data_IF_943748397319
#
_entry.id   IF_943748397319
#
_cell.length_a   1.000
_cell.length_b   1.000
_cell.length_c   1.000
_cell.angle_alpha   90.00
_cell.angle_beta   90.00
_cell.angle_gamma   90.00
#
_symmetry.space_group_name_H-M   'P 1'
#
loop_
_entity.id
_entity.type
_entity.pdbx_description
1 polymer ?
#
# COMPACT_ATOMS: atom_id res chain seq x y z
N UNK A 1 3.14 12.36 -18.05
CA UNK A 1 4.30 12.47 -17.03
C UNK A 1 5.01 13.44 -18.41
N UNK A 2 4.59 13.32 -19.21
CA UNK A 2 5.56 14.48 -20.53
C UNK A 2 4.58 15.78 -20.33
N UNK A 3 3.62 15.85 -20.25
CA UNK A 3 2.92 16.90 -20.09
C UNK A 3 3.42 17.95 -18.97
N UNK A 4 3.96 17.39 -17.98
CA UNK A 4 4.10 18.29 -17.22
C UNK A 4 5.44 18.72 -16.75
N UNK A 5 6.09 19.00 -18.11
CA UNK A 5 7.56 18.75 -18.56
C UNK A 5 8.38 18.59 -17.57
N UNK A 6 8.55 17.88 -16.70
CA UNK A 6 9.46 17.67 -15.54
C UNK A 6 9.23 15.51 -15.06
N UNK A 7 10.32 14.68 -15.16
CA UNK A 7 9.99 13.30 -14.97
C UNK A 7 9.79 13.37 -13.93
N UNK A 8 8.75 12.32 -13.73
CA UNK A 8 8.44 11.93 -11.97
C UNK A 8 9.35 11.33 -11.26
N UNK A 9 9.72 12.05 -10.15
CA UNK A 9 10.86 11.50 -8.98
C UNK A 9 10.12 10.54 -7.51
N UNK A 10 8.83 10.58 -7.51
CA UNK A 10 8.00 10.41 -6.72
C UNK A 10 6.81 9.85 -7.16
N UNK A 11 7.29 8.48 -6.75
CA UNK A 11 5.58 7.79 -7.38
C UNK A 11 4.82 7.13 -6.21
N UNK A 12 3.59 7.16 -5.89
CA UNK A 12 2.66 6.75 -4.76
C UNK A 12 1.62 5.85 -5.09
N UNK A 13 1.69 4.46 -5.21
CA UNK A 13 0.58 3.42 -5.91
C UNK A 13 -0.23 3.53 -4.65
N UNK A 14 -1.34 3.97 -4.79
CA UNK A 14 -2.47 4.27 -3.70
C UNK A 14 -3.41 3.35 -4.09
N UNK A 15 -4.08 3.63 -5.55
CA UNK A 15 -5.31 3.03 -6.26
C UNK A 15 -5.20 1.20 -6.07
N UNK A 16 -6.45 1.18 -5.49
CA UNK A 16 -7.01 -0.07 -4.93
C UNK A 16 -8.40 -0.20 -4.79
N UNK A 17 -8.82 -1.50 -5.06
CA UNK A 17 -10.23 -2.10 -4.63
C UNK A 17 -10.52 -3.24 -3.89
N UNK A 18 -11.76 -3.24 -3.67
CA UNK A 18 -12.09 -4.46 -2.63
C UNK A 18 -12.98 -5.26 -3.41
N UNK A 19 -13.32 -6.99 -3.96
CA UNK A 19 -14.46 -7.72 -3.77
C UNK A 19 -14.51 -9.22 -3.16
N UNK A 20 -15.42 -8.52 -2.17
CA UNK A 20 -14.81 -9.05 -1.14
C UNK A 20 -16.43 -10.57 -0.83
N UNK A 21 -15.71 -11.47 -0.83
CA UNK A 21 -16.25 -13.00 -1.33
C UNK A 21 -16.07 -14.21 -0.50
N UNK A 22 -16.60 -15.37 0.32
CA UNK A 22 -16.00 -15.94 0.43
C UNK A 22 -15.26 -16.93 -0.46
N UNK A 23 -13.72 -17.82 -0.45
CA UNK A 23 -13.35 -18.28 -1.50
C UNK A 23 -14.21 -19.32 -2.75
N UNK A 24 -15.01 -20.46 -1.59
CA UNK A 24 -16.04 -21.08 -2.08
C UNK A 24 -16.94 -20.33 -3.15
N UNK A 25 -17.30 -19.40 -3.33
CA UNK A 25 -18.48 -18.32 -3.85
C UNK A 25 -17.85 -17.04 -4.42
N UNK A 26 -15.76 -16.93 -4.63
CA UNK A 26 -15.53 -16.11 -5.28
C UNK A 26 -15.58 -16.37 -6.97
N UNK A 27 -15.94 -15.11 -7.45
CA UNK A 27 -15.52 -15.35 -9.15
C UNK A 27 -14.07 -15.02 -9.50
N UNK A 28 -14.06 -15.67 -10.49
CA UNK A 28 -12.72 -14.92 -11.31
C UNK A 28 -12.49 -14.06 -11.56
N UNK A 29 -13.67 -13.27 -11.68
CA UNK A 29 -13.58 -11.84 -12.25
C UNK A 29 -13.20 -10.94 -11.45
N UNK A 30 -13.59 -11.50 -9.42
CA UNK A 30 -13.68 -10.65 -8.52
C UNK A 30 -12.24 -10.70 -7.99
N UNK A 31 -11.67 -11.89 -8.17
CA UNK A 31 -10.05 -12.00 -8.03
C UNK A 31 -9.19 -11.36 -9.29
N UNK A 32 -9.59 -11.44 -10.61
CA UNK A 32 -9.02 -10.85 -11.52
C UNK A 32 -8.89 -8.90 -11.45
N UNK A 33 -9.73 -8.87 -11.06
CA UNK A 33 -10.47 -7.22 -11.04
C UNK A 33 -8.99 -6.78 -10.30
N UNK A 34 -9.40 -7.34 -9.27
CA UNK A 34 -8.62 -6.77 -7.80
C UNK A 34 -7.27 -7.29 -7.76
N UNK A 35 -6.70 -7.99 -8.33
CA UNK A 35 -5.00 -8.41 -8.73
C UNK A 35 -4.50 -7.01 -9.36
N UNK A 36 -6.04 -7.04 -10.74
CA UNK A 36 -5.48 -5.99 -12.00
C UNK A 36 -4.87 -4.70 -11.17
N UNK A 37 -6.17 -4.00 -10.63
CA UNK A 37 -5.90 -2.56 -10.06
C UNK A 37 -5.46 -2.52 -9.24
N UNK A 38 -4.94 -3.88 -8.31
CA UNK A 38 -3.88 -3.19 -7.07
C UNK A 38 -2.43 -4.11 -7.52
N UNK A 39 -2.84 -4.57 -8.05
CA UNK A 39 -0.94 -4.82 -8.45
C UNK A 39 -0.47 -4.71 -9.79
N UNK A 40 -1.01 -5.09 -10.51
CA UNK A 40 -0.79 -5.33 -12.31
C UNK A 40 -0.22 -4.10 -12.79
N UNK A 41 -1.65 -2.98 -12.48
CA UNK A 41 -1.47 -1.32 -12.38
C UNK A 41 -0.10 -1.08 -11.94
N UNK A 42 -0.01 -1.12 -10.48
CA UNK A 42 0.72 0.03 -9.85
C UNK A 42 2.61 -0.58 -10.29
N UNK A 43 2.39 -2.24 -10.51
CA UNK A 43 3.98 -2.50 -11.40
C UNK A 43 3.47 -1.77 -12.57
N UNK A 44 2.75 -2.28 -13.77
CA UNK A 44 2.89 -1.45 -15.18
C UNK A 44 3.80 0.18 -14.85
N UNK A 45 2.75 1.18 -13.87
CA UNK A 45 3.34 2.47 -13.71
C UNK A 45 4.09 2.57 -13.33
N UNK A 46 5.17 2.13 -12.21
CA UNK A 46 6.12 1.70 -11.55
C UNK A 46 7.24 2.07 -12.89
N UNK A 47 7.10 0.36 -13.69
CA UNK A 47 7.98 0.31 -14.48
C UNK A 47 7.87 1.47 -15.39
N UNK A 48 6.95 2.28 -16.03
CA UNK A 48 7.18 3.00 -17.09
C UNK A 48 8.00 4.36 -15.97
N UNK A 49 8.10 4.52 -14.97
CA UNK A 49 8.38 5.61 -14.41
C UNK A 49 10.11 5.36 -14.09
N UNK A 50 10.88 4.41 -13.97
CA UNK A 50 11.45 3.89 -13.42
C UNK A 50 12.88 4.46 -14.15
N UNK A 51 12.93 4.24 -16.02
CA UNK A 51 13.86 4.71 -16.83
C UNK A 51 14.29 6.09 -16.05
N UNK A 52 13.26 7.37 -15.79
CA UNK A 52 13.68 8.17 -15.66
C UNK A 52 14.16 8.34 -14.36
N UNK A 53 13.99 8.06 -13.56
CA UNK A 53 14.61 8.01 -12.00
C UNK A 53 15.90 7.35 -11.81
N UNK A 54 15.97 6.13 -12.51
CA UNK A 54 17.29 5.34 -12.61
C UNK A 54 18.23 6.69 -13.48
N UNK A 55 18.25 7.29 -14.77
CA UNK A 55 18.76 7.96 -15.33
C UNK A 55 18.83 9.69 -14.43
N UNK A 56 18.17 9.91 -13.63
CA UNK A 56 17.81 10.81 -12.34
C UNK A 56 19.04 10.65 -11.19
N UNK A 57 19.14 9.20 -10.98
CA UNK A 57 19.54 8.55 -9.57
C UNK A 57 19.26 8.92 -8.72
N UNK A 58 17.86 9.57 -8.86
CA UNK A 58 17.20 9.69 -7.65
C UNK A 58 15.17 9.01 -8.08
N UNK A 59 14.73 8.79 -6.96
CA UNK A 59 13.43 8.13 -6.81
C UNK A 59 12.94 7.85 -5.88
N UNK A 60 11.70 8.10 -5.73
CA UNK A 60 10.72 7.17 -4.38
C UNK A 60 9.86 6.54 -4.61
N UNK A 61 9.62 5.60 -4.58
CA UNK A 61 8.25 5.06 -4.92
C UNK A 61 7.81 3.83 -3.28
N UNK A 62 6.12 4.08 -3.15
CA UNK A 62 5.79 4.18 -2.01
C UNK A 62 4.24 3.50 -2.51
N UNK A 63 4.35 2.21 -1.81
CA UNK A 63 2.97 1.77 -2.34
C UNK A 63 2.11 1.32 -0.90
N UNK A 64 0.96 1.43 -1.20
CA UNK A 64 -0.03 1.44 0.12
C UNK A 64 -0.57 0.28 0.24
N UNK A 65 0.08 -0.69 0.55
CA UNK A 65 -0.83 -2.22 1.07
C UNK A 65 -1.68 -2.11 2.20
N UNK A 66 -1.93 -2.81 3.37
CA UNK A 66 -3.05 -3.18 4.28
C UNK A 66 -2.83 -3.92 5.16
N UNK A 67 -3.13 -4.38 6.30
CA UNK A 67 -3.00 -4.91 7.41
C UNK A 67 -3.35 -6.26 6.90
N UNK A 68 -4.32 -6.22 6.16
CA UNK A 68 -4.81 -7.53 5.67
C UNK A 68 -3.92 -7.91 4.46
N UNK A 69 -3.42 -7.92 4.00
CA UNK A 69 -1.96 -7.84 2.99
C UNK A 69 -0.74 -8.77 4.40
N UNK A 70 -0.92 -8.72 5.50
CA UNK A 70 -0.15 -9.23 6.65
C UNK A 70 -0.72 -10.53 7.29
N UNK A 71 -2.02 -10.30 7.93
CA UNK A 71 -2.53 -11.19 8.62
C UNK A 71 -3.62 -12.00 8.15
N UNK A 72 -4.21 -11.58 6.47
CA UNK A 72 -5.04 -11.78 6.01
C UNK A 72 -6.26 -11.36 6.81
N UNK A 73 -7.57 -11.86 5.84
CA UNK A 73 -8.80 -11.35 6.49
C UNK A 73 -10.02 -12.24 5.94
N UNK A 74 -10.47 -13.29 6.64
CA UNK A 74 -11.91 -13.74 6.02
C UNK A 74 -12.91 -13.29 4.98
N UNK A 75 -12.61 -14.11 3.45
CA UNK A 75 -13.65 -13.04 2.67
C UNK A 75 -13.23 -12.06 1.88
N UNK A 76 -11.31 -11.89 2.41
CA UNK A 76 -10.85 -11.16 0.89
C UNK A 76 -9.35 -11.91 0.65
N UNK A 77 -9.55 -13.07 0.07
CA UNK A 77 -8.05 -14.01 -0.25
C UNK A 77 -7.45 -13.13 -1.51
N UNK A 78 -8.33 -12.64 -2.81
CA UNK A 78 -8.09 -11.92 -3.83
C UNK A 78 -7.39 -10.50 -3.56
N UNK A 79 -7.97 -9.48 -2.42
CA UNK A 79 -7.13 -8.80 -1.67
C UNK A 79 -5.98 -8.67 -0.86
N UNK A 80 -6.06 -9.73 -0.09
CA UNK A 80 -4.98 -10.05 0.46
C UNK A 80 -3.82 -10.55 -0.17
N UNK A 81 -4.31 -11.21 -1.04
CA UNK A 81 -3.12 -11.77 -2.36
C UNK A 81 -2.31 -10.49 -2.76
N UNK A 82 -3.25 -9.92 -3.34
CA UNK A 82 -2.31 -8.36 -3.89
C UNK A 82 -1.93 -7.22 -3.22
N UNK A 83 -2.54 -7.31 -1.45
CA UNK A 83 -1.41 -6.29 -0.76
C UNK A 83 -0.38 -6.73 -0.18
N UNK A 84 -0.16 -8.70 -0.19
CA UNK A 84 1.20 -9.25 0.36
C UNK A 84 2.04 -9.10 -1.37
N UNK A 85 1.42 -9.31 -2.43
CA UNK A 85 2.41 -9.18 -3.71
C UNK A 85 3.00 -8.14 -4.00
N UNK A 86 2.55 -7.07 -3.34
CA UNK A 86 2.77 -5.73 -3.12
C UNK A 86 4.29 -5.64 -2.08
N UNK A 87 3.74 -6.16 -1.11
CA UNK A 87 5.14 -6.27 -0.56
C UNK A 87 6.15 -7.18 -0.47
N UNK A 88 6.21 -7.91 -1.62
CA UNK A 88 7.20 -8.86 -2.19
C UNK A 88 8.09 -8.50 -3.43
N UNK A 89 7.04 -7.75 -4.02
CA UNK A 89 7.08 -6.79 -5.28
C UNK A 89 8.39 -5.50 -4.69
N UNK A 90 7.87 -4.59 -3.68
CA UNK A 90 8.93 -3.64 -3.51
C UNK A 90 9.95 -4.44 -2.92
N UNK A 91 9.83 -5.22 -1.96
CA UNK A 91 11.35 -5.84 -1.68
C UNK A 91 12.28 -6.03 -2.83
N UNK A 92 11.65 -7.03 -3.78
CA UNK A 92 12.74 -7.56 -5.16
C UNK A 92 13.03 -6.25 -5.89
N UNK A 93 12.21 -5.07 -6.30
CA UNK A 93 12.36 -4.00 -6.58
C UNK A 93 13.60 -2.75 -5.91
N UNK A 94 13.46 -3.13 -4.62
CA UNK A 94 14.35 -2.18 -4.05
C UNK A 94 15.30 -2.46 -4.09
N UNK A 95 16.10 -4.34 -3.97
CA UNK A 95 17.14 -4.89 -4.12
C UNK A 95 17.82 -3.97 -5.49
N UNK A 96 16.49 -4.26 -6.59
CA UNK A 96 17.22 -3.82 -8.14
C UNK A 96 17.68 -2.58 -8.36
N UNK A 97 17.23 -2.02 -7.28
CA UNK A 97 17.35 0.24 -8.12
C UNK A 97 18.18 0.68 -6.45
N UNK A 98 18.28 0.09 -5.74
CA UNK A 98 18.88 0.72 -4.46
C UNK A 98 20.00 1.40 -4.80
N UNK A 99 21.29 1.05 -5.40
CA UNK A 99 22.55 1.61 -6.34
C UNK A 99 21.94 2.42 -7.05
N UNK A 100 20.70 2.73 -7.61
CA UNK A 100 20.63 3.95 -8.01
C UNK A 100 20.12 5.04 -7.51
N UNK A 101 19.89 4.98 -6.16
CA UNK A 101 19.31 6.31 -5.65
C UNK A 101 17.82 5.96 -5.40
N UNK A 102 17.17 5.07 -5.47
CA UNK A 102 15.99 4.86 -5.91
C UNK A 102 15.65 4.12 -4.49
N UNK A 103 14.61 4.58 -3.49
CA UNK A 103 14.29 3.52 -2.55
C UNK A 103 12.78 3.25 -3.04
N UNK A 104 12.12 2.32 -2.24
CA UNK A 104 10.85 1.68 -2.65
C UNK A 104 10.42 0.80 -1.20
N UNK A 105 9.36 1.84 -0.92
CA UNK A 105 8.78 1.30 0.02
C UNK A 105 7.45 0.81 0.38
N UNK A 106 6.83 0.36 1.53
CA UNK A 106 5.30 0.07 1.37
C UNK A 106 4.61 0.78 3.13
N UNK A 107 3.58 1.34 2.96
CA UNK A 107 3.13 1.45 4.16
C UNK A 107 2.03 0.13 3.85
N UNK A 108 1.76 -0.44 5.54
CA UNK A 108 0.76 -0.88 5.65
C UNK A 108 -0.48 -0.28 6.79
N UNK A 109 -1.08 -0.13 6.24
CA UNK A 109 -2.34 1.01 6.85
C UNK A 109 -3.11 0.10 8.21
N UNK A 110 -3.57 0.37 8.75
CA UNK A 110 -4.75 -0.55 9.78
C UNK A 110 -6.24 0.07 9.51
N UNK A 111 -6.75 0.05 10.23
CA UNK A 111 -8.17 0.39 10.18
C UNK A 111 -8.31 2.06 10.04
N UNK A 112 -8.50 2.76 9.09
CA UNK A 112 -8.60 4.02 9.06
C UNK A 112 -9.98 4.56 8.60
N UNK A 113 -10.01 5.95 9.20
CA UNK A 113 -11.68 6.54 9.24
C UNK A 113 -11.25 7.06 8.11
N UNK A 114 -12.24 6.55 7.05
CA UNK A 114 -12.97 7.04 5.38
C UNK A 114 -14.19 7.17 5.89
N UNK A 115 -15.26 7.62 4.60
CA UNK A 115 -17.04 7.91 4.66
C UNK A 115 -17.18 6.33 4.70
N UNK A 116 -16.66 5.13 4.20
CA UNK A 116 -17.35 3.85 4.13
C UNK A 116 -17.00 3.45 5.64
N UNK A 117 -16.43 3.80 7.07
CA UNK A 117 -16.20 3.57 8.58
C UNK A 117 -17.10 4.34 9.00
N UNK A 118 -17.68 5.43 8.36
CA UNK A 118 -18.35 6.45 9.17
C UNK A 118 -20.38 5.92 9.17
N UNK A 119 -20.33 4.95 7.66
CA UNK A 119 -21.72 4.55 8.25
C UNK A 119 -22.07 3.36 8.87
N UNK A 120 -20.87 2.50 9.50
CA UNK A 120 -21.25 1.33 10.11
C UNK A 120 -22.15 2.21 11.44
N UNK A 121 -22.47 1.23 12.03
CA UNK A 121 -23.44 1.05 13.35
C UNK A 121 -22.19 0.83 14.70
N UNK A 122 -22.78 0.99 15.53
CA UNK A 122 -21.51 1.31 16.62
C UNK A 122 -21.27 -0.31 17.07
N UNK A 123 -22.20 -0.95 17.21
CA UNK A 123 -21.70 -2.24 17.21
C UNK A 123 -20.40 -3.05 16.57
N UNK A 124 -20.50 -2.63 14.68
CA UNK A 124 -19.81 -2.43 13.67
C UNK A 124 -18.72 -1.95 14.74
N UNK A 125 -18.29 -0.55 14.95
CA UNK A 125 -17.35 0.27 15.26
C UNK A 125 -16.53 -0.34 16.60
N UNK A 126 -17.03 -0.45 17.39
CA UNK A 126 -16.91 -1.56 18.72
C UNK A 126 -16.22 -2.67 18.34
N UNK A 127 -16.63 -3.47 17.79
CA UNK A 127 -15.92 -4.90 17.11
C UNK A 127 -14.46 -4.58 16.06
N UNK A 128 -14.69 -3.34 15.31
CA UNK A 128 -13.25 -3.17 15.00
C UNK A 128 -12.26 -2.57 15.65
N UNK A 129 -12.82 -1.79 16.78
CA UNK A 129 -12.08 -0.99 17.99
C UNK A 129 -11.50 -1.86 18.69
N UNK A 130 -11.98 -2.76 18.93
CA UNK A 130 -11.41 -4.12 20.14
C UNK A 130 -10.09 -4.63 19.02
N UNK A 131 -10.37 -4.81 17.79
CA UNK A 131 -9.22 -5.09 17.09
C UNK A 131 -7.60 -4.05 17.25
N UNK A 132 -7.67 -3.26 17.62
CA UNK A 132 -6.92 -2.06 17.80
C UNK A 132 -6.34 -2.03 18.99
N UNK A 133 -5.06 -2.06 19.48
CA UNK A 133 -4.75 -1.80 20.59
C UNK A 133 -4.52 -0.22 20.83
N UNK A 134 -4.63 0.65 19.91
CA UNK A 134 -4.59 2.11 20.32
C UNK A 134 -5.59 2.52 20.92
N UNK A 135 -6.98 1.30 20.94
CA UNK A 135 -8.58 2.05 20.90
C UNK A 135 -9.14 3.10 19.74
N UNK A 136 -8.61 3.32 18.53
CA UNK A 136 -8.89 4.18 17.68
C UNK A 136 -9.03 3.78 16.09
N UNK A 137 -9.68 4.21 15.65
CA UNK A 137 -9.25 4.52 14.27
C UNK A 137 -8.04 5.35 13.37
N UNK A 138 -7.21 5.11 12.72
CA UNK A 138 -6.07 5.55 12.04
C UNK A 138 -7.01 6.85 11.18
N UNK A 139 -6.30 8.25 11.26
CA UNK A 139 -6.35 9.25 10.32
C UNK A 139 -5.94 9.09 9.19
N UNK A 140 -6.49 9.60 7.91
CA UNK A 140 -5.93 9.38 6.66
C UNK A 140 -4.51 10.14 6.55
N UNK A 141 -4.52 11.26 7.30
CA UNK A 141 -3.30 12.24 7.51
C UNK A 141 -2.26 11.54 8.23
N UNK A 142 -2.50 10.35 8.87
CA UNK A 142 -1.62 9.72 9.48
C UNK A 142 -0.74 8.38 8.58
N UNK A 143 -1.46 8.73 7.30
CA UNK A 143 -1.19 7.36 6.17
C UNK A 143 -0.01 9.23 5.49
N UNK A 144 -0.75 10.08 5.23
CA UNK A 144 -0.22 11.57 4.19
C UNK A 144 1.32 11.35 4.96
N UNK A 145 1.67 11.72 6.47
CA UNK A 145 2.43 12.41 7.03
C UNK A 145 3.21 10.81 7.08
N UNK A 146 3.21 9.65 7.02
CA UNK A 146 4.21 8.79 7.15
C UNK A 146 4.41 8.61 5.19
N UNK A 147 3.70 8.81 3.93
CA UNK A 147 3.65 8.91 2.90
C UNK A 147 5.07 10.09 2.49
N UNK A 148 4.44 11.28 3.28
CA UNK A 148 5.60 12.39 2.86
C UNK A 148 7.23 12.61 3.78
N UNK A 149 6.93 11.72 4.72
CA UNK A 149 8.43 11.13 5.27
C UNK A 149 8.90 10.35 4.27
N UNK A 150 9.14 9.16 3.64
CA UNK A 150 8.93 8.19 2.76
C UNK A 150 9.78 8.67 1.32
N UNK A 151 8.56 9.49 0.95
CA UNK A 151 9.19 10.84 0.00
C UNK A 151 10.40 11.70 -0.05
N UNK A 152 10.60 12.42 1.48
CA UNK A 152 11.54 13.04 1.65
C UNK A 152 13.13 12.30 1.16
N UNK A 153 14.29 13.33 1.84
CA UNK A 153 15.58 13.25 1.72
C UNK A 153 15.77 12.29 2.82
N UNK A 154 15.49 12.63 4.46
CA UNK A 154 15.41 11.94 5.33
C UNK A 154 15.69 10.54 5.41
N UNK A 155 14.44 10.12 4.53
CA UNK A 155 14.26 8.52 4.40
C UNK A 155 15.02 7.94 3.48
N UNK A 156 16.26 8.36 2.80
CA UNK A 156 17.30 8.26 1.87
C UNK A 156 17.96 6.30 1.58
N UNK A 157 17.97 6.16 3.11
CA UNK A 157 18.48 5.06 3.82
C UNK A 157 17.54 3.74 4.12
N UNK A 158 16.07 4.26 4.24
CA UNK A 158 15.09 2.83 4.35
C UNK A 158 14.66 2.64 2.60
N UNK A 159 15.02 1.09 2.43
CA UNK A 159 14.24 0.53 0.90
C UNK A 159 13.77 -0.62 1.55
N UNK A 160 12.90 -1.12 0.75
CA UNK A 160 12.41 -2.50 0.83
C UNK A 160 11.63 -2.84 2.12
N UNK A 161 11.69 -1.50 2.56
CA UNK A 161 10.53 -1.23 3.81
C UNK A 161 9.13 -1.52 4.41
N UNK A 162 8.66 -2.42 5.37
CA UNK A 162 7.28 -2.06 5.21
C UNK A 162 6.83 -1.52 6.27
N UNK A 163 6.44 0.09 6.44
CA UNK A 163 5.61 0.50 7.87
C UNK A 163 4.59 0.21 7.96
N UNK A 164 4.21 0.01 9.18
CA UNK A 164 3.16 -0.41 9.80
C UNK A 164 2.15 0.51 10.52
N UNK A 165 1.41 0.98 9.63
CA UNK A 165 0.68 2.33 10.53
C UNK A 165 -0.68 2.18 10.92
N UNK A 166 -0.77 1.11 11.99
CA UNK A 166 -2.24 0.44 12.39
C UNK A 166 -2.55 0.77 13.27
N UNK A 167 -2.19 1.27 14.60
CA UNK A 167 -2.73 1.47 15.85
C UNK A 167 -2.07 -0.13 16.80
N UNK A 168 -0.89 -0.65 16.46
CA UNK A 168 -0.29 -2.14 16.80
C UNK A 168 -1.51 -3.53 16.68
N UNK A 169 -2.23 -3.20 15.12
CA UNK A 169 -2.76 -4.48 15.39
C UNK A 169 -2.17 -5.71 14.30
N UNK A 170 -0.67 -5.12 13.85
CA UNK A 170 0.53 -6.16 13.43
C UNK A 170 1.78 -5.33 14.34
N UNK A 171 2.60 -6.23 14.58
CA UNK A 171 3.51 -5.74 15.30
C UNK A 171 4.50 -6.98 14.63
N UNK A 172 5.51 -6.73 13.75
CA UNK A 172 6.37 -7.19 12.90
C UNK A 172 7.19 -6.45 12.61
#
# INVERSE_FOLDING_TARGET
AEAAGAPISILVNNAGITRDNLMMRMKDEEWDDVLDVNMTASMMITRACLRAMMKARFGRIISISSIVGVTGNPGQANYAASKAGMIGFSKALAAEVASRGITVNVIAPGFIATPMTDVLDDGQKEGLLGRVPMGRLGEADEIAATTVFLASKEAGYITGGTLHVNGGMAML
#
